data_IF_969658926347
#
_entry.id   IF_969658926347
#
_cell.length_a   1.000
_cell.length_b   1.000
_cell.length_c   1.000
_cell.angle_alpha   90.00
_cell.angle_beta   90.00
_cell.angle_gamma   90.00
#
_symmetry.space_group_name_H-M   'P 1'
#
loop_
_entity.id
_entity.type
_entity.pdbx_description
1 polymer ?
#
# COMPACT_ATOMS: atom_id res chain seq x y z
N UNK A 1 -7.48 19.27 -11.60
CA UNK A 1 -8.27 20.76 -12.65
C UNK A 1 -6.54 21.67 -12.66
N UNK A 2 -5.88 21.68 -13.59
CA UNK A 2 -4.64 22.22 -14.22
C UNK A 2 -5.58 23.71 -14.96
N UNK A 3 -5.37 25.18 -13.92
CA UNK A 3 -5.62 26.52 -14.61
C UNK A 3 -4.01 27.43 -14.13
N UNK A 4 -3.25 27.51 -15.65
CA UNK A 4 -2.60 28.42 -14.98
C UNK A 4 -2.99 29.98 -15.47
N UNK A 5 -2.78 31.27 -14.67
CA UNK A 5 -3.41 32.22 -14.72
C UNK A 5 -2.30 32.64 -15.49
N UNK A 6 -2.52 33.82 -16.45
CA UNK A 6 -0.96 34.72 -16.76
C UNK A 6 -0.48 35.92 -16.15
N UNK A 7 -1.02 35.96 -14.38
CA UNK A 7 0.16 36.59 -13.28
C UNK A 7 0.72 35.41 -13.02
N UNK A 8 0.50 34.39 -13.18
CA UNK A 8 1.35 33.14 -12.04
C UNK A 8 2.69 33.06 -13.25
N UNK A 9 2.55 33.33 -14.70
CA UNK A 9 3.80 33.54 -15.37
C UNK A 9 5.46 34.22 -14.98
N UNK A 10 5.09 34.88 -14.39
CA UNK A 10 5.82 35.83 -13.55
C UNK A 10 6.97 34.80 -12.30
N UNK A 11 6.86 33.54 -12.22
CA UNK A 11 7.13 32.58 -11.57
C UNK A 11 8.34 31.70 -12.07
N UNK A 12 8.98 32.03 -12.53
CA UNK A 12 10.42 31.23 -12.69
C UNK A 12 9.64 29.42 -13.23
N UNK A 13 9.59 29.15 -12.17
CA UNK A 13 8.98 27.42 -12.09
C UNK A 13 7.47 27.02 -12.37
N UNK A 14 6.65 28.07 -12.39
CA UNK A 14 5.64 28.10 -13.78
C UNK A 14 6.42 27.95 -14.92
N UNK A 15 7.22 28.93 -15.70
CA UNK A 15 7.80 29.20 -17.05
C UNK A 15 8.38 27.60 -16.98
N UNK A 16 9.14 27.30 -16.17
CA UNK A 16 9.96 26.22 -16.19
C UNK A 16 9.04 24.50 -16.02
N UNK A 17 8.13 24.87 -15.87
CA UNK A 17 6.73 23.80 -15.74
C UNK A 17 6.12 23.56 -17.45
N UNK A 18 6.01 24.84 -17.74
CA UNK A 18 5.30 25.09 -19.02
C UNK A 18 6.22 24.42 -20.45
N UNK A 19 7.62 25.08 -19.96
CA UNK A 19 8.35 24.94 -21.29
C UNK A 19 8.61 23.03 -21.60
N UNK A 20 8.94 22.09 -20.02
CA UNK A 20 8.74 21.40 -19.80
C UNK A 20 7.31 20.34 -20.57
N UNK A 21 6.55 20.75 -20.35
CA UNK A 21 5.23 20.56 -21.26
C UNK A 21 5.59 20.14 -22.84
N UNK A 22 6.04 21.15 -23.48
CA UNK A 22 6.42 21.21 -24.50
C UNK A 22 7.16 20.52 -24.95
N UNK A 23 8.72 20.58 -23.65
CA UNK A 23 9.86 19.44 -24.59
C UNK A 23 9.93 17.97 -23.96
N UNK A 24 9.48 18.07 -22.93
CA UNK A 24 10.04 16.47 -21.86
C UNK A 24 8.45 16.09 -21.21
N UNK A 25 7.30 16.20 -22.19
CA UNK A 25 5.69 16.02 -21.56
C UNK A 25 6.11 14.80 -20.67
N UNK A 26 6.72 13.65 -21.16
CA UNK A 26 6.99 12.95 -20.07
C UNK A 26 7.20 12.79 -18.93
N UNK A 27 8.68 13.65 -18.57
CA UNK A 27 8.97 13.78 -17.69
C UNK A 27 8.38 14.28 -16.44
N UNK A 28 6.95 14.93 -16.25
CA UNK A 28 6.07 15.59 -15.87
C UNK A 28 5.11 14.51 -15.16
N UNK A 29 4.86 13.66 -15.70
CA UNK A 29 4.27 12.18 -15.56
C UNK A 29 4.38 11.89 -13.92
N UNK A 30 3.74 11.96 -13.69
CA UNK A 30 3.62 11.74 -11.60
C UNK A 30 4.14 10.10 -11.90
N UNK A 31 3.11 9.34 -12.92
CA UNK A 31 3.35 7.87 -12.59
C UNK A 31 4.97 7.21 -13.16
N UNK A 32 5.34 7.85 -14.32
CA UNK A 32 7.21 7.87 -15.06
C UNK A 32 7.66 7.87 -13.55
N UNK A 33 7.51 9.54 -13.22
CA UNK A 33 8.69 8.92 -11.59
C UNK A 33 8.57 8.17 -10.72
N UNK A 34 7.37 8.51 -10.68
CA UNK A 34 7.17 7.05 -9.25
C UNK A 34 7.45 5.88 -9.77
N UNK A 35 6.94 5.19 -10.79
CA UNK A 35 7.81 3.70 -11.37
C UNK A 35 9.11 3.89 -11.56
N UNK A 36 9.93 5.32 -12.02
CA UNK A 36 11.50 5.32 -12.13
C UNK A 36 12.01 5.28 -10.66
N UNK A 37 11.23 5.69 -9.55
CA UNK A 37 11.91 5.99 -8.42
C UNK A 37 11.62 4.47 -7.64
N UNK A 38 10.69 3.79 -7.81
CA UNK A 38 10.33 2.66 -7.76
C UNK A 38 11.36 1.72 -8.18
N UNK A 39 11.83 1.54 -9.07
CA UNK A 39 13.06 0.82 -9.62
C UNK A 39 14.09 0.72 -9.10
N UNK A 40 14.77 2.35 -8.75
CA UNK A 40 15.78 2.07 -8.50
C UNK A 40 15.99 1.56 -7.06
N UNK A 41 14.58 1.83 -6.09
CA UNK A 41 14.88 1.40 -5.07
C UNK A 41 14.82 -0.26 -4.81
N UNK A 42 13.69 -0.73 -5.76
CA UNK A 42 13.39 -2.42 -5.69
C UNK A 42 14.75 -3.01 -6.08
N UNK A 43 15.64 -2.29 -6.85
CA UNK A 43 17.29 -3.15 -7.33
C UNK A 43 18.20 -2.84 -5.66
N UNK A 44 18.11 -2.14 -5.06
CA UNK A 44 18.61 -1.40 -4.14
C UNK A 44 18.61 -2.48 -2.60
N UNK A 45 17.26 -2.75 -2.40
CA UNK A 45 16.18 -3.59 -1.50
C UNK A 45 16.35 -5.55 -1.85
N UNK A 46 16.67 -5.28 -3.22
CA UNK A 46 16.59 -6.85 -4.23
C UNK A 46 18.26 -7.14 -3.77
N UNK A 47 19.00 -6.22 -3.65
CA UNK A 47 20.73 -6.47 -3.18
C UNK A 47 20.34 -6.62 -1.99
N UNK A 48 20.04 -6.30 -0.83
CA UNK A 48 19.84 -6.34 0.97
C UNK A 48 19.78 -7.62 0.66
N UNK A 49 18.10 -8.13 0.30
CA UNK A 49 17.50 -9.15 0.66
C UNK A 49 18.31 -10.12 0.57
N UNK A 50 18.97 -10.48 -0.98
CA UNK A 50 19.80 -11.28 -0.95
C UNK A 50 21.21 -11.80 -0.33
N UNK A 51 21.48 -10.42 0.15
CA UNK A 51 23.04 -9.91 1.27
C UNK A 51 22.51 -11.20 2.67
N UNK A 52 21.16 -10.59 3.34
CA UNK A 52 20.31 -11.03 3.88
C UNK A 52 20.28 -12.87 4.37
N UNK A 53 19.82 -13.32 2.96
CA UNK A 53 19.45 -13.97 3.06
C UNK A 53 20.32 -15.59 3.10
N UNK A 54 21.73 -15.05 2.71
CA UNK A 54 22.77 -15.96 3.01
C UNK A 54 23.22 -16.06 4.32
N UNK A 55 22.34 -15.66 5.40
CA UNK A 55 22.53 -16.00 6.94
C UNK A 55 21.22 -15.55 7.62
N UNK A 56 19.97 -15.43 6.96
CA UNK A 56 19.09 -15.40 8.12
C UNK A 56 17.73 -16.50 7.05
N UNK A 57 16.90 -16.93 7.58
CA UNK A 57 15.61 -17.28 6.68
C UNK A 57 14.73 -16.94 6.20
N UNK A 58 14.46 -16.47 4.74
CA UNK A 58 13.80 -15.58 3.87
C UNK A 58 12.29 -15.38 4.38
N UNK A 59 11.93 -16.41 5.27
CA UNK A 59 10.70 -15.28 6.34
C UNK A 59 11.47 -13.99 7.07
N UNK A 60 12.21 -14.43 7.54
CA UNK A 60 12.73 -13.42 8.46
C UNK A 60 13.07 -12.01 8.09
N UNK A 61 14.16 -12.36 7.03
CA UNK A 61 14.23 -11.04 6.01
C UNK A 61 13.31 -10.37 5.60
N UNK A 62 12.08 -11.39 4.84
CA UNK A 62 10.50 -10.58 4.28
C UNK A 62 10.47 -9.48 5.34
N UNK A 63 9.99 -10.08 6.51
CA UNK A 63 9.35 -9.68 7.26
C UNK A 63 10.62 -8.47 8.30
N UNK A 64 11.97 -8.47 8.31
CA UNK A 64 12.36 -7.33 8.80
C UNK A 64 12.33 -6.01 7.79
N UNK A 65 12.43 -6.85 6.40
CA UNK A 65 12.54 -5.31 5.28
C UNK A 65 11.26 -5.06 5.44
N UNK A 66 9.78 -5.60 5.58
CA UNK A 66 8.78 -5.14 5.08
C UNK A 66 8.40 -3.86 6.27
N UNK A 67 8.79 -3.85 7.79
CA UNK A 67 9.05 -3.21 8.58
C UNK A 67 9.79 -2.06 8.91
N UNK A 68 11.22 -2.15 8.11
CA UNK A 68 11.69 -1.15 7.56
C UNK A 68 11.34 -0.42 6.62
N UNK A 69 10.72 -0.71 5.56
CA UNK A 69 10.13 0.15 4.47
C UNK A 69 8.97 0.70 5.26
N UNK A 70 8.11 0.05 5.77
CA UNK A 70 7.39 1.07 6.65
C UNK A 70 7.46 1.95 7.19
N UNK A 71 8.61 1.60 7.75
CA UNK A 71 9.26 2.90 8.77
C UNK A 71 9.20 3.89 8.14
N UNK A 72 10.21 3.97 6.78
CA UNK A 72 10.55 4.63 6.26
C UNK A 72 9.45 5.70 4.92
N UNK A 73 8.14 4.57 4.71
CA UNK A 73 7.28 5.02 4.50
C UNK A 73 6.71 5.92 5.49
N UNK A 74 6.35 5.99 7.04
CA UNK A 74 5.26 6.68 8.15
C UNK A 74 6.26 7.86 8.14
N UNK A 75 7.99 8.08 7.93
CA UNK A 75 8.43 9.05 8.35
C UNK A 75 8.28 10.28 7.61
N UNK A 76 7.57 9.69 5.86
CA UNK A 76 7.51 11.04 4.72
C UNK A 76 6.32 10.73 4.46
N UNK A 77 5.35 10.10 4.43
CA UNK A 77 3.67 10.62 4.83
C UNK A 77 3.69 11.71 5.95
N UNK A 78 4.26 11.53 7.09
CA UNK A 78 4.08 12.33 8.37
C UNK A 78 3.66 11.77 9.35
N UNK A 79 3.37 10.04 9.72
CA UNK A 79 3.08 9.58 10.55
C UNK A 79 4.15 9.29 11.82
N UNK A 80 5.61 9.20 11.73
CA UNK A 80 6.44 9.39 12.06
C UNK A 80 7.22 11.20 11.82
N UNK A 81 8.34 11.79 12.77
CA UNK A 81 8.41 12.78 12.42
C UNK A 81 9.75 12.87 11.13
N UNK A 82 9.85 13.59 10.15
CA UNK A 82 10.35 13.93 8.99
C UNK A 82 11.83 13.23 8.88
N UNK A 83 12.21 12.49 8.35
CA UNK A 83 13.35 11.87 8.17
C UNK A 83 13.87 11.27 9.58
N UNK A 84 13.25 11.13 10.30
CA UNK A 84 13.24 10.72 11.80
C UNK A 84 14.36 9.19 11.70
N UNK A 85 13.97 8.04 10.83
CA UNK A 85 14.56 6.87 11.26
C UNK A 85 15.23 6.98 9.86
N UNK A 86 15.46 7.55 8.57
CA UNK A 86 16.87 7.88 7.89
C UNK A 86 17.91 8.41 8.79
N UNK A 87 17.53 9.84 9.91
CA UNK A 87 18.51 9.83 10.78
C UNK A 87 19.24 8.83 11.95
N UNK A 88 18.30 8.07 11.97
CA UNK A 88 18.33 6.82 13.49
C UNK A 88 19.56 5.71 12.40
N UNK A 89 19.27 5.91 11.22
CA UNK A 89 20.20 4.92 9.88
C UNK A 89 21.64 5.39 10.28
N UNK A 90 21.62 6.85 9.88
CA UNK A 90 22.79 7.48 10.11
C UNK A 90 23.75 7.58 11.00
N UNK A 91 22.96 7.87 12.23
CA UNK A 91 23.91 7.64 13.28
C UNK A 91 24.18 6.45 13.72
N UNK A 92 23.68 5.36 13.48
CA UNK A 92 24.11 4.06 13.34
C UNK A 92 25.66 3.69 12.33
N UNK A 93 25.52 4.63 11.51
CA UNK A 93 26.37 4.24 10.80
C UNK A 93 27.69 3.26 11.06
N UNK A 94 28.47 3.90 12.06
CA UNK A 94 29.49 3.94 13.32
C UNK A 94 29.26 2.70 14.46
N UNK A 95 28.29 2.24 14.81
CA UNK A 95 27.83 1.97 15.68
C UNK A 95 26.84 0.88 15.06
N UNK A 96 27.40 0.01 14.22
CA UNK A 96 26.35 -1.15 13.40
C UNK A 96 25.86 -2.01 14.66
N UNK A 97 26.15 -2.29 15.22
CA UNK A 97 25.93 -3.78 16.61
C UNK A 97 24.60 -2.90 17.27
N UNK A 98 24.33 -1.70 17.54
CA UNK A 98 23.23 -0.69 18.13
C UNK A 98 21.82 -1.25 17.27
N UNK A 99 22.41 -1.47 16.20
CA UNK A 99 21.06 -1.34 15.15
C UNK A 99 19.62 -2.07 15.94
N UNK A 100 20.22 -3.57 16.19
CA UNK A 100 18.82 -3.83 16.34
C UNK A 100 18.33 -3.58 17.54
N UNK A 101 18.75 -3.53 18.60
CA UNK A 101 18.52 -3.20 19.84
C UNK A 101 17.45 -1.58 19.94
N UNK A 102 18.24 -0.91 18.79
CA UNK A 102 17.79 0.35 18.52
C UNK A 102 16.35 0.86 17.86
N UNK A 103 16.16 0.09 16.62
CA UNK A 103 15.44 -0.52 16.07
C UNK A 103 13.94 -1.02 16.47
N UNK A 104 14.23 -2.35 17.15
CA UNK A 104 13.38 -2.91 17.83
C UNK A 104 12.60 -2.54 18.90
N UNK A 105 13.57 -1.65 19.28
CA UNK A 105 12.46 -0.48 20.80
C UNK A 105 11.85 0.94 19.62
N UNK A 106 12.11 1.35 18.66
CA UNK A 106 11.53 2.00 18.31
C UNK A 106 10.39 1.27 17.43
N UNK A 107 10.43 0.20 17.05
CA UNK A 107 9.05 -0.97 16.57
C UNK A 107 8.19 -1.32 17.70
N UNK A 108 9.03 -1.27 18.91
CA UNK A 108 7.88 -2.10 20.20
C UNK A 108 7.08 -0.59 20.50
N UNK A 109 7.51 0.52 20.21
CA UNK A 109 6.70 1.73 20.28
C UNK A 109 5.93 2.32 19.46
N UNK A 110 6.28 1.56 18.10
CA UNK A 110 5.20 2.31 16.89
C UNK A 110 3.86 1.03 17.44
N UNK A 111 4.10 -0.43 17.68
CA UNK A 111 3.18 -1.23 18.31
C UNK A 111 2.00 -0.74 19.11
N UNK A 112 2.82 -0.10 20.31
CA UNK A 112 1.79 0.05 21.40
C UNK A 112 1.07 2.02 21.15
N UNK A 113 1.94 2.78 20.72
CA UNK A 113 1.66 3.99 20.50
C UNK A 113 2.52 4.72 22.22
N UNK A 114 2.65 5.65 22.01
CA UNK A 114 3.15 6.66 22.78
C UNK A 114 5.04 7.05 22.64
N UNK A 115 5.49 7.58 24.00
CA UNK A 115 6.45 8.30 23.77
C UNK A 115 7.57 7.80 23.35
N UNK A 116 8.33 7.59 21.88
CA UNK A 116 9.51 7.17 21.68
C UNK A 116 10.44 8.01 22.11
N UNK A 117 11.55 6.91 22.69
CA UNK A 117 12.52 7.41 23.26
C UNK A 117 13.83 7.54 22.09
N UNK A 118 13.85 7.02 21.10
CA UNK A 118 14.71 7.15 20.18
C UNK A 118 14.17 8.20 19.34
N UNK A 119 12.96 8.19 19.22
CA UNK A 119 12.61 9.69 17.73
C UNK A 119 12.42 11.25 19.54
N UNK A 120 12.23 10.65 20.60
CA UNK A 120 11.88 11.67 21.62
C UNK A 120 10.89 12.12 21.00
N UNK A 121 9.50 12.11 20.65
CA UNK A 121 8.26 12.69 20.72
C UNK A 121 7.30 11.69 20.98
N UNK A 122 6.17 11.53 20.89
CA UNK A 122 4.84 11.20 21.35
C UNK A 122 4.82 10.66 19.27
N UNK A 123 4.60 9.65 19.22
CA UNK A 123 4.20 8.62 18.07
C UNK A 123 2.94 8.05 17.80
N UNK A 124 2.36 7.91 16.85
CA UNK A 124 0.99 7.19 17.23
C UNK A 124 1.14 5.66 17.14
N UNK A 125 -0.33 5.28 17.79
CA UNK A 125 -0.57 3.20 17.45
C UNK A 125 -0.55 2.85 15.87
N UNK A 126 0.55 2.32 15.82
CA UNK A 126 0.19 1.40 14.34
C UNK A 126 -0.33 0.59 14.70
N UNK A 127 -0.69 -0.54 15.44
CA UNK A 127 -0.96 -2.22 15.05
C UNK A 127 -1.87 -2.60 13.76
N UNK A 128 -1.60 -3.50 13.54
CA UNK A 128 -2.52 -4.41 12.60
C UNK A 128 -1.42 -5.51 12.55
N UNK A 129 -0.76 -6.40 13.11
CA UNK A 129 0.56 -7.59 13.17
C UNK A 129 1.67 -7.22 12.64
N UNK A 130 1.68 -6.07 11.87
CA UNK A 130 3.29 -5.86 11.37
C UNK A 130 4.15 -5.66 12.12
N UNK A 131 4.29 -5.18 13.41
CA UNK A 131 4.77 -4.74 14.67
C UNK A 131 4.75 -5.32 16.03
N UNK A 132 4.02 -6.32 15.86
CA UNK A 132 3.63 -7.37 17.10
C UNK A 132 5.10 -7.83 17.32
N UNK A 133 5.65 -8.34 16.34
CA UNK A 133 7.02 -9.02 16.71
C UNK A 133 7.98 -8.34 16.23
N UNK A 134 8.45 -7.00 16.70
CA UNK A 134 9.70 -6.40 16.39
C UNK A 134 11.10 -6.51 16.60
N UNK A 135 11.02 -7.69 16.05
CA UNK A 135 12.86 -8.48 15.54
C UNK A 135 13.48 -8.13 14.41
N UNK A 136 14.89 -7.10 14.72
CA UNK A 136 15.64 -6.71 13.44
C UNK A 136 16.67 -7.51 13.67
N UNK A 137 16.76 -7.96 11.97
CA UNK A 137 18.14 -8.49 12.15
C UNK A 137 19.31 -7.28 12.05
N UNK A 138 19.86 -8.26 12.70
CA UNK A 138 22.05 -7.89 12.66
C UNK A 138 22.43 -7.35 11.17
N UNK A 139 23.08 -6.53 11.00
CA UNK A 139 23.02 -5.67 9.96
C UNK A 139 24.89 -5.81 9.92
N UNK A 140 25.76 -5.79 8.68
CA UNK A 140 26.58 -5.44 7.99
C UNK A 140 26.88 -4.00 7.78
N UNK A 141 28.31 -3.32 7.85
CA UNK A 141 28.32 -1.87 7.71
C UNK A 141 27.65 -1.80 5.96
N UNK A 142 27.94 -2.61 5.19
CA UNK A 142 27.25 -2.80 3.40
C UNK A 142 25.69 -2.92 3.23
N UNK A 143 25.33 -3.68 4.67
CA UNK A 143 23.48 -3.84 4.58
C UNK A 143 22.93 -2.30 4.72
N UNK A 144 23.48 -2.29 5.77
CA UNK A 144 23.48 -0.86 6.67
C UNK A 144 23.44 0.21 5.47
N UNK A 145 24.41 0.45 4.79
CA UNK A 145 24.49 1.52 3.71
C UNK A 145 23.93 1.17 2.80
N UNK A 146 22.74 0.16 2.16
CA UNK A 146 22.26 -0.93 1.76
C UNK A 146 20.76 0.28 1.71
N UNK A 147 20.50 -0.28 3.30
CA UNK A 147 19.11 0.44 3.72
C UNK A 147 19.15 1.92 3.72
N UNK A 148 20.67 2.56 4.27
CA UNK A 148 20.70 3.74 4.49
C UNK A 148 20.54 4.46 2.96
N UNK A 149 21.04 4.10 1.59
CA UNK A 149 20.71 4.63 0.38
C UNK A 149 18.60 4.21 0.18
N UNK A 150 18.53 3.57 0.67
CA UNK A 150 16.95 3.00 0.59
C UNK A 150 15.70 4.24 1.19
N UNK A 151 16.75 4.48 2.37
CA UNK A 151 15.90 5.63 3.10
C UNK A 151 15.80 6.72 2.78
N UNK A 152 16.83 7.29 1.82
CA UNK A 152 17.11 8.66 0.72
C UNK A 152 16.00 8.99 0.59
N UNK A 153 15.15 8.16 -0.25
CA UNK A 153 14.20 7.94 -1.53
C UNK A 153 12.91 8.67 -1.09
N UNK A 154 11.96 9.43 -1.88
CA UNK A 154 10.58 10.03 -1.00
C UNK A 154 10.06 8.69 -1.18
N UNK A 155 9.56 8.17 0.03
CA UNK A 155 8.44 7.38 0.09
C UNK A 155 7.03 7.77 -0.42
N UNK A 156 6.68 8.68 -0.64
CA UNK A 156 5.45 9.23 -1.03
C UNK A 156 5.52 9.33 -2.33
N UNK A 157 6.51 8.84 -3.06
CA UNK A 157 6.46 9.01 -4.33
C UNK A 157 6.62 7.37 -5.06
N UNK A 158 6.85 6.48 -4.07
CA UNK A 158 6.83 5.04 -4.66
C UNK A 158 5.77 4.48 -4.46
N UNK A 159 5.50 3.32 -5.48
CA UNK A 159 4.35 2.32 -5.81
C UNK A 159 4.52 1.21 -4.77
N UNK A 160 3.34 0.93 -4.27
CA UNK A 160 3.29 -0.08 -3.77
C UNK A 160 3.73 -1.31 -4.07
N UNK A 161 3.40 -1.35 -5.47
CA UNK A 161 3.77 -2.49 -6.07
C UNK A 161 5.57 -3.02 -6.30
N UNK A 162 6.05 -2.02 -5.53
CA UNK A 162 7.82 -2.44 -5.42
C UNK A 162 7.39 -3.64 -4.35
N UNK A 163 6.75 -4.03 -3.23
CA UNK A 163 6.95 -4.87 -2.69
C UNK A 163 6.61 -6.36 -3.61
N UNK A 164 5.82 -6.45 -4.18
CA UNK A 164 5.59 -7.66 -5.18
C UNK A 164 7.14 -7.56 -6.03
N UNK A 165 7.88 -6.50 -6.56
CA UNK A 165 9.04 -7.03 -7.10
C UNK A 165 9.67 -7.64 -6.07
N UNK A 166 10.19 -7.10 -4.52
CA UNK A 166 11.00 -7.79 -4.03
C UNK A 166 10.86 -9.07 -3.30
N UNK A 167 9.54 -9.33 -3.51
CA UNK A 167 9.23 -10.71 -3.43
C UNK A 167 9.12 -11.79 -4.19
N UNK A 168 9.45 -11.40 -5.39
CA UNK A 168 9.68 -11.98 -6.48
C UNK A 168 11.43 -12.08 -6.85
N UNK A 169 11.91 -11.22 -6.31
CA UNK A 169 13.40 -10.87 -6.21
C UNK A 169 14.15 -12.23 -5.42
N UNK A 170 13.41 -12.15 -3.88
CA UNK A 170 13.70 -13.17 -3.02
C UNK A 170 13.36 -14.55 -2.98
N UNK A 171 12.67 -14.87 -3.93
CA UNK A 171 11.96 -15.98 -4.06
C UNK A 171 13.56 -16.78 -5.09
N UNK A 172 13.96 -17.89 -4.68
CA UNK A 172 15.02 -18.49 -5.74
C UNK A 172 14.19 -19.21 -6.75
N UNK A 173 14.56 -19.15 -7.96
CA UNK A 173 13.78 -19.71 -9.14
C UNK A 173 12.85 -20.84 -9.06
N UNK A 174 13.33 -22.06 -8.62
CA UNK A 174 12.55 -23.13 -8.65
C UNK A 174 11.10 -22.82 -7.15
N UNK A 175 11.25 -21.89 -6.05
CA UNK A 175 9.71 -21.61 -5.56
C UNK A 175 9.18 -20.55 -6.20
N UNK A 176 10.01 -19.68 -7.17
CA UNK A 176 9.22 -18.42 -8.00
C UNK A 176 8.45 -19.22 -8.72
N UNK A 177 9.09 -20.37 -9.78
CA UNK A 177 8.64 -21.30 -11.16
C UNK A 177 6.91 -21.94 -10.12
N UNK A 178 7.34 -22.46 -9.39
CA UNK A 178 6.33 -23.39 -8.46
C UNK A 178 5.22 -22.85 -7.75
N UNK A 179 5.44 -21.54 -7.21
CA UNK A 179 4.31 -20.79 -6.92
C UNK A 179 3.35 -19.96 -8.34
N UNK A 180 4.15 -19.78 -9.23
CA UNK A 180 3.99 -19.17 -10.30
C UNK A 180 3.81 -17.30 -10.23
N UNK A 181 4.75 -16.94 -8.97
CA UNK A 181 5.12 -15.65 -8.47
C UNK A 181 5.57 -15.09 -9.48
N UNK A 182 4.50 -14.69 -10.29
CA UNK A 182 5.32 -13.10 -11.31
C UNK A 182 4.12 -12.31 -11.09
N UNK A 183 5.05 -11.49 -11.00
CA UNK A 183 4.31 -9.53 -10.46
C UNK A 183 3.74 -9.74 -11.70
N UNK A 184 2.37 -9.33 -11.63
CA UNK A 184 1.06 -8.84 -13.07
C UNK A 184 1.17 -7.50 -12.98
N UNK A 185 2.35 -6.53 -13.69
CA UNK A 185 2.23 -5.17 -14.03
C UNK A 185 1.10 -4.59 -14.12
N UNK A 186 1.03 -3.39 -14.07
CA UNK A 186 -0.32 -2.09 -13.39
C UNK A 186 -1.44 -2.30 -14.90
N UNK A 187 -0.64 -2.13 -15.96
CA UNK A 187 -1.24 -1.85 -17.06
C UNK A 187 -2.14 -3.36 -17.51
N UNK A 188 -1.36 -4.67 -16.73
CA UNK A 188 -2.42 -6.14 -17.08
C UNK A 188 -3.35 -5.70 -15.64
N UNK A 189 -2.97 -5.55 -14.74
CA UNK A 189 -4.40 -5.69 -14.10
C UNK A 189 -5.23 -4.68 -14.13
N UNK A 190 -5.04 -3.41 -14.74
CA UNK A 190 -5.95 -2.31 -15.46
C UNK A 190 -6.66 -3.01 -16.44
N UNK A 191 -6.26 -3.67 -17.84
CA UNK A 191 -6.91 -4.11 -18.43
C UNK A 191 -8.32 -5.23 -18.20
N UNK A 192 -8.10 -5.58 -16.83
CA UNK A 192 -9.14 -6.57 -16.00
C UNK A 192 -9.77 -5.03 -15.66
N UNK A 193 -9.41 -4.99 -14.27
CA UNK A 193 -10.22 -3.92 -13.43
C UNK A 193 -10.67 -3.35 -13.98
N UNK A 194 -10.16 -2.34 -14.85
CA UNK A 194 -10.98 -1.07 -15.61
C UNK A 194 -12.56 -1.44 -16.33
N UNK A 195 -12.55 -2.62 -17.36
CA UNK A 195 -13.53 -2.76 -17.64
C UNK A 195 -14.82 -3.60 -17.03
N UNK A 196 -14.34 -4.74 -15.68
CA UNK A 196 -14.95 -5.49 -14.78
C UNK A 196 -15.66 -4.58 -13.73
N UNK A 197 -14.81 -3.77 -13.16
CA UNK A 197 -15.03 -2.97 -11.95
C UNK A 197 -15.84 -1.57 -12.53
N UNK A 198 -14.45 -0.91 -13.06
CA UNK A 198 -14.49 0.88 -13.07
C UNK A 198 -15.43 1.16 -13.75
N UNK A 199 -15.52 0.92 -15.41
CA UNK A 199 -16.77 0.94 -16.28
C UNK A 199 -18.10 0.78 -15.49
N UNK A 200 -18.48 -0.27 -15.36
CA UNK A 200 -20.24 -0.55 -14.44
C UNK A 200 -19.98 0.47 -13.61
N UNK A 201 -19.30 1.02 -12.42
CA UNK A 201 -19.45 1.76 -11.57
C UNK A 201 -19.54 3.33 -12.40
N UNK A 202 -18.84 3.70 -13.05
CA UNK A 202 -18.48 4.99 -13.81
C UNK A 202 -19.65 5.33 -14.01
N UNK A 203 -20.73 4.06 -15.12
CA UNK A 203 -21.56 4.24 -15.99
C UNK A 203 -23.04 4.45 -14.82
N UNK A 204 -23.16 3.97 -13.85
CA UNK A 204 -23.64 4.32 -13.01
C UNK A 204 -24.31 5.34 -11.96
N UNK A 205 -22.20 6.10 -11.60
CA UNK A 205 -22.49 7.54 -11.31
C UNK A 205 -22.74 7.90 -12.24
N UNK A 206 -22.56 7.79 -13.50
CA UNK A 206 -22.84 9.15 -14.19
C UNK A 206 -24.41 9.12 -14.71
N UNK A 207 -25.02 8.58 -14.22
CA UNK A 207 -26.82 7.96 -14.00
C UNK A 207 -26.65 8.95 -12.66
N UNK A 208 -26.91 8.38 -11.75
CA UNK A 208 -26.46 9.49 -10.76
C UNK A 208 -26.18 10.81 -10.20
N UNK A 209 -25.39 11.27 -11.38
CA UNK A 209 -24.64 12.88 -11.15
C UNK A 209 -26.19 13.16 -12.19
N UNK A 210 -26.35 12.99 -12.92
CA UNK A 210 -27.41 13.17 -13.76
C UNK A 210 -28.35 13.38 -13.40
N UNK A 211 -29.25 12.43 -12.24
CA UNK A 211 -30.14 12.66 -11.30
C UNK A 211 -30.15 13.57 -10.36
N UNK A 212 -29.04 13.54 -9.57
CA UNK A 212 -28.62 15.02 -8.71
C UNK A 212 -28.96 15.95 -9.34
N UNK A 213 -28.47 15.74 -10.47
CA UNK A 213 -28.80 17.88 -10.83
C UNK A 213 -29.61 17.70 -11.81
N UNK A 214 -30.77 17.45 -11.62
CA UNK A 214 -32.05 17.54 -12.23
C UNK A 214 -32.79 17.53 -11.00
N UNK A 215 -32.93 16.64 -9.61
CA UNK A 215 -33.02 17.08 -8.51
C UNK A 215 -32.93 18.69 -7.92
N UNK A 216 -31.71 18.87 -7.69
CA UNK A 216 -31.21 20.37 -7.60
C UNK A 216 -31.67 21.23 -8.13
N UNK A 217 -31.72 21.30 -9.88
CA UNK A 217 -32.62 21.81 -10.56
C UNK A 217 -34.53 22.52 -10.62
N UNK A 218 -34.66 21.03 -9.86
CA UNK A 218 -36.14 21.01 -9.23
C UNK A 218 -36.41 21.69 -7.84
N UNK A 219 -35.25 22.34 -7.13
CA UNK A 219 -35.16 22.49 -5.62
C UNK A 219 -35.57 21.58 -4.77
N UNK A 220 -35.01 20.19 -5.14
CA UNK A 220 -35.03 19.40 -4.13
C UNK A 220 -33.57 18.65 -3.82
N UNK A 221 -33.01 19.90 -3.07
CA UNK A 221 -31.37 19.48 -2.89
C UNK A 221 -31.24 18.35 -1.95
N UNK A 222 -32.16 17.96 -0.47
CA UNK A 222 -32.27 17.42 -0.08
C UNK A 222 -32.16 15.99 -0.77
N UNK A 223 -32.78 15.39 -1.58
CA UNK A 223 -33.12 14.17 -2.67
C UNK A 223 -32.06 14.17 -3.29
N UNK A 224 -31.39 15.53 -3.97
CA UNK A 224 -30.13 15.13 -5.00
C UNK A 224 -28.71 14.62 -3.92
N UNK A 225 -28.90 15.31 -2.77
CA UNK A 225 -27.64 14.60 -1.59
C UNK A 225 -27.72 12.64 -1.22
N UNK A 226 -29.14 12.53 -0.67
CA UNK A 226 -29.74 11.44 -0.63
C UNK A 226 -28.84 10.52 -2.16
N UNK A 227 -29.21 10.66 -3.21
CA UNK A 227 -29.21 9.72 -4.20
C UNK A 227 -27.47 9.83 -4.13
N UNK A 228 -26.49 10.77 -3.74
CA UNK A 228 -25.13 10.76 -4.08
C UNK A 228 -24.91 9.89 -2.74
N UNK A 229 -25.26 10.15 -1.62
CA UNK A 229 -24.84 9.43 -0.64
C UNK A 229 -25.00 7.94 -0.66
N UNK A 230 -26.27 7.14 -1.29
CA UNK A 230 -26.53 6.28 -1.53
C UNK A 230 -25.66 5.21 -2.53
N UNK A 231 -24.96 6.36 -3.42
CA UNK A 231 -23.26 6.05 -4.45
C UNK A 231 -22.46 5.24 -3.34
N UNK A 232 -22.59 6.28 -2.44
CA UNK A 232 -20.78 6.71 -1.98
C UNK A 232 -20.80 5.23 -0.95
N UNK A 233 -22.23 5.05 -0.12
CA UNK A 233 -22.72 3.70 0.58
C UNK A 233 -22.14 2.83 -0.16
N UNK A 234 -22.67 2.66 -1.47
CA UNK A 234 -22.71 1.97 -1.92
C UNK A 234 -21.31 0.93 -2.51
N UNK A 235 -20.10 2.17 -2.90
CA UNK A 235 -18.92 2.73 -2.84
C UNK A 235 -17.91 1.85 -1.73
N UNK A 236 -18.46 2.21 -0.37
CA UNK A 236 -18.09 1.76 0.76
C UNK A 236 -18.34 0.39 1.32
N UNK A 237 -19.28 -0.85 0.35
CA UNK A 237 -19.58 -2.00 1.04
C UNK A 237 -19.73 -2.76 -0.35
N UNK A 238 -19.09 -2.40 -1.64
CA UNK A 238 -18.23 -3.29 -2.66
C UNK A 238 -17.28 -3.91 -1.98
N UNK A 239 -17.68 -5.35 -2.16
CA UNK A 239 -16.55 -6.50 -1.91
C UNK A 239 -15.48 -7.09 -3.07
N UNK A 240 -14.21 -6.71 -3.02
CA UNK A 240 -13.53 -7.24 -4.15
C UNK A 240 -12.57 -8.45 -3.89
N UNK A 241 -12.85 -9.83 -4.24
CA UNK A 241 -12.15 -10.63 -4.12
C UNK A 241 -11.04 -11.20 -4.92
N UNK A 242 -9.79 -11.74 -4.49
CA UNK A 242 -8.74 -12.53 -5.30
C UNK A 242 -8.47 -13.37 -4.88
N UNK A 243 -8.87 -14.55 -5.33
CA UNK A 243 -8.37 -15.98 -4.57
C UNK A 243 -6.89 -16.52 -4.80
N UNK A 244 -6.16 -15.77 -5.75
CA UNK A 244 -4.52 -15.94 -6.11
C UNK A 244 -3.93 -14.67 -5.30
N UNK A 245 -4.06 -14.18 -4.64
CA UNK A 245 -3.95 -12.11 -4.71
C UNK A 245 -2.43 -12.07 -4.84
N UNK A 246 -1.14 -13.17 -4.60
CA UNK A 246 -0.20 -12.61 -4.47
C UNK A 246 0.47 -11.70 -3.60
N UNK A 247 1.32 -10.64 -4.02
CA UNK A 247 0.98 -9.38 -3.65
C UNK A 247 0.14 -7.98 -3.61
N UNK A 248 -1.05 -8.72 -3.48
CA UNK A 248 -2.38 -8.15 -3.73
C UNK A 248 -2.33 -6.47 -4.97
N UNK A 249 -1.37 -6.83 -5.57
CA UNK A 249 -1.53 -6.04 -6.75
C UNK A 249 -2.83 -5.17 -7.40
N UNK A 250 -3.49 -6.52 -8.04
CA UNK A 250 -5.16 -6.65 -8.89
C UNK A 250 -6.13 -5.46 -7.01
N UNK A 251 -5.69 -6.37 -6.29
CA UNK A 251 -6.17 -5.72 -4.88
C UNK A 251 -5.95 -3.84 -4.67
N UNK A 252 -4.73 -3.76 -4.78
CA UNK A 252 -4.16 -2.60 -4.72
C UNK A 252 -4.86 -1.86 -5.50
N UNK A 253 -4.67 -1.83 -7.16
CA UNK A 253 -5.46 -1.31 -8.35
C UNK A 253 -6.36 -0.64 -8.19
N UNK A 254 -7.79 -1.46 -8.07
CA UNK A 254 -8.49 -1.91 -7.84
C UNK A 254 -9.20 -0.53 -6.57
N UNK A 255 -8.44 -1.10 -5.16
CA UNK A 255 -8.94 0.05 -4.36
C UNK A 255 -8.25 1.61 -4.77
N UNK A 256 -7.29 2.06 -5.73
CA UNK A 256 -6.82 3.03 -6.07
C UNK A 256 -7.87 3.76 -6.83
N UNK A 257 -8.67 3.03 -7.81
CA UNK A 257 -9.50 3.30 -8.76
C UNK A 257 -11.17 3.54 -7.63
N UNK A 258 -11.33 2.92 -6.70
CA UNK A 258 -12.65 3.42 -6.14
C UNK A 258 -12.46 4.31 -5.12
N UNK A 259 -11.21 4.87 -4.75
CA UNK A 259 -10.57 5.90 -3.66
C UNK A 259 -10.39 6.92 -4.67
N UNK A 260 -10.49 7.22 -6.32
CA UNK A 260 -10.43 7.83 -6.96
C UNK A 260 -11.81 8.53 -7.10
N UNK A 261 -12.44 7.38 -7.49
CA UNK A 261 -14.06 7.50 -7.51
C UNK A 261 -14.83 8.23 -6.65
N UNK A 262 -14.54 7.60 -5.11
CA UNK A 262 -15.01 8.06 -4.39
C UNK A 262 -14.55 9.47 -3.97
N UNK A 263 -13.50 9.93 -4.59
CA UNK A 263 -13.23 11.95 -4.60
C UNK A 263 -13.90 12.22 -5.19
N UNK A 264 -14.42 11.70 -6.47
CA UNK A 264 -14.98 12.53 -7.25
C UNK A 264 -16.58 12.51 -6.67
N UNK A 265 -17.11 11.56 -5.99
CA UNK A 265 -18.49 11.79 -5.31
C UNK A 265 -18.51 12.42 -4.04
N UNK A 266 -17.13 12.58 -3.12
CA UNK A 266 -17.42 13.26 -2.44
C UNK A 266 -17.31 14.87 -2.66
N UNK A 267 -16.23 15.36 -3.60
CA UNK A 267 -16.59 16.58 -4.63
C UNK A 267 -17.99 17.41 -4.77
N UNK A 268 -18.71 16.25 -5.48
CA UNK A 268 -20.56 16.49 -6.12
C UNK A 268 -20.89 16.61 -4.39
N UNK A 269 -20.95 16.08 -3.91
CA UNK A 269 -21.57 16.09 -2.80
C UNK A 269 -20.77 17.96 -1.40
N UNK A 270 -19.82 18.01 -1.66
CA UNK A 270 -19.80 19.31 -1.67
C UNK A 270 -20.20 20.34 -2.01
N UNK A 271 -20.24 20.23 -3.13
CA UNK A 271 -20.97 20.97 -4.01
C UNK A 271 -22.32 20.97 -3.76
N UNK A 272 -22.89 20.43 -3.42
CA UNK A 272 -25.14 20.18 -3.45
C UNK A 272 -24.65 21.14 -1.95
N UNK A 273 -24.08 21.29 -1.07
CA UNK A 273 -23.72 22.16 0.53
C UNK A 273 -23.61 21.21 1.58
N UNK A 274 -23.33 19.78 1.55
CA UNK A 274 -23.11 18.98 2.22
C UNK A 274 -21.14 19.41 2.75
N UNK A 275 -21.29 20.81 3.21
CA UNK A 275 -20.27 21.11 3.70
C UNK A 275 -19.79 21.24 5.23
N UNK A 276 -21.12 20.54 6.26
CA UNK A 276 -21.28 20.27 7.63
C UNK A 276 -21.24 18.94 7.68
N UNK A 277 -21.49 18.23 7.00
CA UNK A 277 -21.57 16.92 7.37
C UNK A 277 -20.61 15.97 8.07
N UNK A 278 -19.33 16.69 7.75
CA UNK A 278 -18.07 16.31 7.56
C UNK A 278 -17.45 14.72 8.72
N UNK A 279 -18.38 14.38 9.50
CA UNK A 279 -18.15 13.47 10.92
C UNK A 279 -18.55 11.73 10.40
N UNK A 280 -19.99 12.10 10.02
CA UNK A 280 -20.67 11.09 9.31
C UNK A 280 -20.01 10.21 8.05
N UNK A 281 -19.68 11.18 7.22
CA UNK A 281 -19.46 10.71 5.98
C UNK A 281 -18.37 10.21 6.32
N UNK A 282 -17.69 10.67 6.99
CA UNK A 282 -16.22 10.04 7.79
C UNK A 282 -15.77 8.73 7.68
N UNK A 283 -16.83 7.81 7.91
CA UNK A 283 -17.72 6.67 8.61
C UNK A 283 -17.77 5.82 7.10
N UNK A 284 -17.86 6.62 6.22
CA UNK A 284 -18.08 5.72 4.89
C UNK A 284 -17.78 6.25 3.88
N UNK A 285 -16.92 5.31 3.58
CA UNK A 285 -15.40 5.38 2.94
C UNK A 285 -14.71 3.82 2.52
N UNK A 286 -14.22 4.09 1.67
CA UNK A 286 -13.55 2.86 0.70
C UNK A 286 -12.51 2.29 1.64
N UNK A 287 -12.02 1.37 2.04
CA UNK A 287 -11.04 0.80 2.98
C UNK A 287 -11.01 -0.34 2.48
N UNK A 288 -9.45 -0.82 3.34
CA UNK A 288 -8.77 -1.83 2.88
C UNK A 288 -9.56 -3.25 3.41
N UNK A 289 -10.71 -2.76 4.23
CA UNK A 289 -11.04 -4.18 4.42
C UNK A 289 -12.14 -4.84 3.32
N UNK A 290 -12.50 -4.06 2.83
CA UNK A 290 -13.26 -4.57 1.17
C UNK A 290 -12.46 -5.59 0.12
N UNK A 291 -11.31 -5.25 0.47
CA UNK A 291 -10.27 -5.96 -0.80
C UNK A 291 -9.94 -7.60 0.03
N UNK A 292 -10.49 -8.51 -0.53
CA UNK A 292 -10.46 -9.79 0.07
C UNK A 292 -9.23 -10.58 -0.69
N UNK A 293 -8.10 -11.43 -0.17
CA UNK A 293 -7.19 -12.33 -0.89
C UNK A 293 -7.06 -13.68 -0.28
N UNK A 294 -7.19 -14.58 -0.93
CA UNK A 294 -6.28 -16.00 -0.75
C UNK A 294 -5.00 -16.09 -1.26
N UNK A 295 -4.00 -16.07 -0.23
CA UNK A 295 -2.82 -16.65 -0.92
C UNK A 295 -2.08 -17.89 -0.08
N UNK A 296 -1.54 -18.78 -0.45
CA UNK A 296 -0.52 -19.66 -0.31
C UNK A 296 0.38 -19.77 0.65
N UNK A 297 1.43 -18.37 -0.29
CA UNK A 297 2.33 -18.50 0.43
C UNK A 297 3.00 -17.14 1.64
N UNK A 298 2.99 -17.70 3.05
CA UNK A 298 2.52 -16.49 3.60
C UNK A 298 3.61 -15.46 3.82
N UNK A 299 4.76 -15.20 3.18
CA UNK A 299 4.99 -14.38 2.87
C UNK A 299 4.51 -13.42 1.80
N UNK A 300 3.96 -13.72 0.88
CA UNK A 300 3.10 -12.91 -0.31
C UNK A 300 1.87 -12.37 0.71
N UNK A 301 1.21 -13.35 1.37
CA UNK A 301 0.12 -12.67 2.29
C UNK A 301 0.49 -11.45 3.13
N UNK A 302 1.33 -11.35 3.47
CA UNK A 302 2.27 -10.34 4.54
C UNK A 302 1.62 -9.39 3.60
N UNK A 303 2.93 -9.49 2.79
CA UNK A 303 2.96 -8.34 2.07
C UNK A 303 1.68 -7.77 1.01
N UNK A 304 0.90 -8.58 0.79
CA UNK A 304 -0.64 -8.20 0.89
C UNK A 304 -1.35 -7.36 1.38
N UNK A 305 -1.66 -7.73 2.31
CA UNK A 305 -1.93 -6.61 3.20
C UNK A 305 -1.24 -5.28 3.60
N UNK A 306 0.23 -5.27 3.80
CA UNK A 306 1.14 -4.16 3.72
C UNK A 306 0.97 -3.28 2.73
N UNK A 307 1.02 -3.63 1.62
CA UNK A 307 0.55 -2.95 0.27
C UNK A 307 -0.93 -2.24 -0.06
N UNK A 308 -1.66 -2.78 0.93
CA UNK A 308 -3.63 -1.93 0.66
C UNK A 308 -3.22 -1.49 1.71
N UNK A 309 -2.48 -1.39 3.21
CA UNK A 309 -2.62 -0.26 4.00
C UNK A 309 -1.61 0.99 3.61
N UNK A 310 -0.51 0.94 3.32
CA UNK A 310 0.16 2.03 2.29
C UNK A 310 -0.48 2.52 1.20
N UNK A 311 -1.12 1.91 0.47
CA UNK A 311 -1.75 2.40 -0.67
C UNK A 311 -3.19 3.45 -0.35
N UNK A 312 -3.69 2.86 0.76
CA UNK A 312 -4.70 3.54 1.38
C UNK A 312 -4.29 4.65 2.32
N UNK A 313 -3.23 4.90 3.13
CA UNK A 313 -2.46 5.72 3.66
C UNK A 313 -1.97 6.68 2.74
N UNK A 314 -1.21 6.74 1.34
CA UNK A 314 -1.09 7.54 0.49
C UNK A 314 -2.11 8.21 -0.08
N UNK A 315 -3.66 7.59 0.09
CA UNK A 315 -4.46 8.49 -0.23
C UNK A 315 -4.81 9.60 0.31
N UNK A 316 -5.39 9.19 1.65
CA UNK A 316 -5.25 9.65 2.83
C UNK A 316 -4.62 11.07 2.81
N UNK A 317 -3.87 10.80 3.25
CA UNK A 317 -2.45 12.25 3.12
C UNK A 317 -2.91 12.82 1.79
N UNK A 318 -2.95 11.84 0.33
CA UNK A 318 -3.21 13.40 -0.89
C UNK A 318 -4.11 13.79 -1.06
N UNK A 319 -5.40 13.51 -0.14
CA UNK A 319 -6.71 14.25 0.11
C UNK A 319 -6.72 14.87 1.60
N UNK A 320 -6.57 14.76 2.03
CA UNK A 320 -7.00 15.32 3.69
C UNK A 320 -5.65 16.40 3.91
N UNK A 321 -4.29 15.87 3.43
CA UNK A 321 -3.41 16.60 3.90
C UNK A 321 -2.88 16.08 5.54
N UNK A 322 -1.78 17.04 6.41
CA UNK A 322 -1.68 16.52 7.68
C UNK A 322 -2.62 16.19 8.42
N UNK A 323 -3.93 15.63 8.53
CA UNK A 323 -4.82 15.21 9.71
C UNK A 323 -4.16 13.81 9.88
N UNK A 324 -4.31 13.63 11.04
CA UNK A 324 -3.94 11.95 11.24
C UNK A 324 -5.43 11.00 11.06
N UNK A 325 -4.72 9.74 10.35
CA UNK A 325 -5.24 9.31 10.61
C UNK A 325 -6.12 8.61 11.67
N UNK A 326 -7.22 7.42 12.27
CA UNK A 326 -7.98 7.10 13.05
C UNK A 326 -6.96 5.84 13.84
N UNK A 327 -6.46 5.73 15.42
CA UNK A 327 -5.98 4.82 15.63
C UNK A 327 -6.45 3.45 15.98
N UNK A 328 -6.27 2.34 15.72
CA UNK A 328 -4.59 2.64 15.31
C UNK A 328 -4.50 2.02 13.57
N UNK A 329 -3.43 3.18 13.69
CA UNK A 329 -3.08 3.54 12.05
C UNK A 329 -3.09 2.85 10.83
N UNK A 330 -2.85 1.49 11.06
CA UNK A 330 -2.89 0.09 10.48
C UNK A 330 -3.96 -0.92 11.43
N UNK A 331 -4.87 -2.05 11.21
CA UNK A 331 -5.04 -2.40 11.28
C UNK A 331 -5.61 -4.08 10.68
N UNK A 332 -5.30 -4.80 11.58
CA UNK A 332 -5.33 -6.27 11.02
C UNK A 332 -6.80 -6.95 10.91
N UNK A 333 -7.42 -6.71 9.61
CA UNK A 333 -8.68 -6.67 9.21
C UNK A 333 -8.51 -8.42 9.26
N UNK A 334 -7.69 -9.06 8.68
CA UNK A 334 -7.80 -10.56 8.71
C UNK A 334 -8.39 -10.79 7.38
N UNK A 335 -8.45 -9.85 6.01
CA UNK A 335 -9.13 -9.39 4.75
C UNK A 335 -8.09 -10.35 3.94
N UNK A 336 -6.27 -10.92 3.84
CA UNK A 336 -6.02 -11.69 3.33
C UNK A 336 -5.77 -13.16 3.79
N UNK A 337 -6.55 -14.33 3.38
CA UNK A 337 -6.52 -15.60 4.00
C UNK A 337 -5.05 -16.42 3.19
N UNK A 338 -4.47 -16.61 4.41
CA UNK A 338 -2.92 -17.73 3.97
C UNK A 338 -3.46 -19.22 3.87
N UNK A 339 -3.98 -19.29 2.92
CA UNK A 339 -4.57 -21.09 2.42
C UNK A 339 -4.44 -21.13 1.03
N UNK A 340 -4.17 -22.41 1.15
CA UNK A 340 -5.00 -22.99 -0.46
C UNK A 340 -6.22 -22.71 -0.91
N UNK A 341 -6.30 -21.58 -1.76
CA UNK A 341 -7.54 -21.41 -2.44
C UNK A 341 -8.41 -22.32 -2.87
N UNK A 342 -7.64 -23.35 -3.52
CA UNK A 342 -8.66 -24.95 -4.35
C UNK A 342 -8.58 -25.82 -2.67
N UNK A 343 -7.39 -26.01 -2.32
CA UNK A 343 -8.04 -27.47 -1.25
C UNK A 343 -7.89 -26.74 -0.32
N UNK A 344 -8.44 -26.02 0.14
CA UNK A 344 -8.85 -25.90 1.74
C UNK A 344 -9.90 -24.74 1.65
N UNK A 345 -10.98 -25.34 1.38
CA UNK A 345 -12.25 -24.61 1.47
C UNK A 345 -13.14 -25.28 2.62
N UNK A 346 -12.86 -26.64 3.43
CA UNK A 346 -13.50 -27.12 3.80
C UNK A 346 -12.22 -27.58 5.57
N UNK A 347 -11.31 -28.58 4.18
CA UNK A 347 -10.64 -29.50 5.37
C UNK A 347 -9.39 -29.51 4.54
N UNK A 348 -7.98 -29.81 4.72
CA UNK A 348 -7.34 -30.44 4.23
C UNK A 348 -6.91 -32.08 4.42
N UNK A 349 -6.86 -32.58 3.68
CA UNK A 349 -6.95 -34.55 4.17
C UNK A 349 -6.13 -34.91 3.78
N UNK A 350 -4.98 -36.08 3.87
CA UNK A 350 -3.87 -36.27 3.02
C UNK A 350 -4.01 -37.61 2.44
N UNK A 351 -4.06 -37.78 1.25
CA UNK A 351 -3.89 -38.29 0.27
C UNK A 351 -3.27 -39.94 1.26
N UNK A 352 -3.98 -41.15 1.37
CA UNK A 352 -3.76 -42.58 2.23
C UNK A 352 -3.45 -43.41 1.14
N UNK A 353 -2.02 -44.21 1.02
CA UNK A 353 -2.05 -45.22 0.38
C UNK A 353 -3.28 -46.73 0.97
N UNK A 354 -2.83 -48.32 0.13
CA UNK A 354 -3.84 -48.78 0.75
C UNK A 354 -3.69 -49.16 1.96
N UNK A 355 -2.57 -49.06 2.73
CA UNK A 355 -2.24 -49.19 4.39
C UNK A 355 -2.00 -48.23 5.29
N UNK A 356 -2.80 -46.99 4.59
CA UNK A 356 -3.53 -46.08 5.44
C UNK A 356 -1.93 -44.60 5.61
N UNK A 357 -1.07 -45.10 5.08
CA UNK A 357 0.29 -43.83 5.00
C UNK A 357 0.17 -42.87 4.28
N UNK A 358 0.37 -41.64 4.33
CA UNK A 358 0.38 -41.01 3.58
C UNK A 358 0.92 -40.76 2.27
N UNK A 359 0.39 -40.86 1.52
CA UNK A 359 1.19 -40.48 -0.10
C UNK A 359 2.03 -39.40 -0.29
N UNK A 360 3.28 -39.63 -0.05
CA UNK A 360 4.51 -38.61 -0.30
C UNK A 360 4.78 -38.50 -2.29
N UNK A 361 5.13 -37.39 -2.64
CA UNK A 361 5.62 -37.46 -4.15
C UNK A 361 7.19 -36.73 -3.44
N UNK A 362 8.06 -37.67 -3.81
CA UNK A 362 9.33 -37.00 -3.80
C UNK A 362 9.66 -35.63 -4.94
N UNK A 363 9.87 -34.91 -4.66
CA UNK A 363 10.46 -33.61 -4.87
C UNK A 363 11.67 -33.58 -5.82
N UNK A 364 12.65 -34.32 -5.87
CA UNK A 364 13.52 -34.38 -6.40
C UNK A 364 14.82 -33.74 -5.61
N UNK A 365 14.64 -33.61 -3.99
CA UNK A 365 15.83 -33.07 -3.31
C UNK A 365 16.27 -33.85 -2.30
N UNK A 366 17.28 -33.75 -1.47
CA UNK A 366 17.95 -34.24 -0.18
C UNK A 366 17.89 -33.19 0.74
#
# INVERSE_FOLDING_TARGET
HHRIRLEELRDPDVRALLATVWTEPMSLDPARRSARVTRTIAAQLAALARSLEGSHPADAVAHFLMRCLFTMFAEDVGLLPNRSFTQLLADLRHDVASFPPMVEHLWRTMDTGGFSVILRTQIPRFNGDLFAEANALPLTSEQLALLMEAARADWRDVEPAIFGTLLERALDPVERHKLGAHYTPRAYVERLVVPTVVEPLRQEWDSVKTAALLLQEQGQNGLAITVVEEFLRKLAHLRVLDPACGSANFLYVTMEHLKRLEAEVLHVLRELGQAQMTLEMESIQVTPQQFLGIEINPRAAAIAELVLWIGFLQWHFRTRGDVQPAEPIVRAFHNIECRDAVLAWESVEPLLDGDGASVTRWDGRT
#
